data_IF_963831068329
#
_entry.id   IF_963831068329
#
_cell.length_a   1.000
_cell.length_b   1.000
_cell.length_c   1.000
_cell.angle_alpha   90.00
_cell.angle_beta   90.00
_cell.angle_gamma   90.00
#
_symmetry.space_group_name_H-M   'P 1'
#
loop_
_entity.id
_entity.type
_entity.pdbx_description
1 polymer ?
#
# COMPACT_ATOMS: atom_id res chain seq x y z
N UNK A 1 -11.90 -36.58 -35.75
CA UNK A 1 -11.12 -36.14 -35.01
C UNK A 1 -10.38 -34.77 -34.75
N UNK A 2 -11.14 -33.85 -34.75
CA UNK A 2 -11.32 -32.16 -34.88
C UNK A 2 -10.41 -32.37 -33.17
N UNK A 3 -8.89 -32.26 -33.69
CA UNK A 3 -8.32 -31.67 -32.03
C UNK A 3 -9.02 -30.00 -31.85
N UNK A 4 -9.82 -30.52 -30.74
CA UNK A 4 -10.17 -28.93 -29.80
C UNK A 4 -8.61 -28.19 -29.86
N UNK A 5 -9.00 -26.50 -30.17
CA UNK A 5 -7.38 -25.79 -30.04
C UNK A 5 -7.45 -25.51 -28.55
N UNK A 6 -6.43 -25.68 -28.27
CA UNK A 6 -6.64 -25.20 -26.08
C UNK A 6 -6.81 -24.04 -26.49
N UNK A 7 -7.90 -23.90 -25.34
CA UNK A 7 -7.74 -22.47 -25.44
C UNK A 7 -7.12 -21.83 -24.49
N UNK A 8 -6.02 -21.36 -25.09
CA UNK A 8 -5.35 -20.65 -24.25
C UNK A 8 -5.65 -19.49 -23.55
N UNK A 9 -6.09 -19.49 -21.85
CA UNK A 9 -7.03 -18.60 -21.03
C UNK A 9 -6.59 -17.03 -21.37
N UNK A 10 -7.08 -16.08 -22.28
CA UNK A 10 -6.56 -14.99 -22.44
C UNK A 10 -6.48 -14.15 -21.03
N UNK A 11 -4.51 -14.07 -20.92
CA UNK A 11 -4.75 -13.18 -19.45
C UNK A 11 -5.05 -11.73 -19.07
N UNK A 12 -6.12 -11.24 -18.06
CA UNK A 12 -6.34 -10.31 -17.90
C UNK A 12 -5.02 -9.13 -17.15
N UNK A 13 -4.36 -8.27 -18.16
CA UNK A 13 -3.39 -7.74 -17.60
C UNK A 13 -3.92 -6.77 -16.78
N UNK A 14 -3.70 -6.34 -15.82
CA UNK A 14 -3.34 -5.50 -14.75
C UNK A 14 -2.17 -4.80 -13.97
N UNK A 15 -2.61 -3.61 -13.40
CA UNK A 15 -1.39 -2.59 -12.58
C UNK A 15 -1.69 -2.85 -11.15
N UNK A 16 -0.61 -3.61 -10.60
CA UNK A 16 -0.75 -3.42 -8.80
C UNK A 16 -0.14 -1.93 -8.36
N UNK A 17 -1.42 -1.44 -7.41
CA UNK A 17 -1.15 -0.58 -6.75
C UNK A 17 -0.26 -0.52 -5.17
N UNK A 18 0.00 -1.97 -4.70
CA UNK A 18 0.89 -2.50 -3.78
C UNK A 18 1.13 -3.91 -3.71
N UNK A 19 2.68 -3.85 -3.86
CA UNK A 19 3.22 -4.89 -3.63
C UNK A 19 4.46 -4.78 -2.55
N UNK A 20 5.24 -5.99 -2.37
CA UNK A 20 6.48 -5.70 -1.51
C UNK A 20 7.68 -6.07 -2.08
N UNK A 21 8.87 -5.93 -1.92
CA UNK A 21 10.24 -6.62 -2.11
C UNK A 21 11.34 -6.79 -0.45
N UNK A 22 11.39 -7.46 -0.97
CA UNK A 22 12.27 -8.21 0.32
C UNK A 22 13.51 -7.69 0.35
N UNK A 23 14.21 -6.95 0.94
CA UNK A 23 15.16 -6.08 1.32
C UNK A 23 16.90 -7.48 1.28
N UNK A 24 17.80 -7.20 0.88
CA UNK A 24 18.97 -7.83 2.24
C UNK A 24 18.90 -7.94 3.29
N UNK A 25 19.15 -8.74 4.23
CA UNK A 25 18.98 -8.53 5.91
C UNK A 25 20.13 -7.48 6.22
N UNK A 26 21.84 -7.60 5.47
CA UNK A 26 22.51 -6.51 5.04
C UNK A 26 22.44 -5.19 4.89
N UNK A 27 21.37 -4.82 4.36
CA UNK A 27 21.65 -3.90 3.46
C UNK A 27 21.94 -2.31 3.76
N UNK A 28 21.53 -2.22 5.02
CA UNK A 28 22.08 -1.03 5.89
C UNK A 28 23.53 -1.12 6.83
N UNK A 29 23.82 -2.64 7.04
CA UNK A 29 24.87 -2.97 7.65
C UNK A 29 25.99 -2.67 6.39
N UNK A 30 26.00 -2.77 5.10
CA UNK A 30 26.91 -2.75 4.19
C UNK A 30 26.89 -1.86 3.42
N UNK A 31 25.71 -0.55 3.56
CA UNK A 31 25.96 0.35 2.81
C UNK A 31 26.61 1.79 4.13
N UNK A 32 26.36 1.50 5.21
CA UNK A 32 26.21 2.90 6.16
C UNK A 32 27.83 2.28 6.77
N UNK A 33 28.16 3.77 7.14
CA UNK A 33 29.28 3.89 8.00
C UNK A 33 29.53 3.07 9.07
N UNK A 34 30.31 2.39 9.47
CA UNK A 34 30.65 1.50 10.51
C UNK A 34 29.67 1.85 11.92
N UNK A 35 30.36 3.13 12.36
CA UNK A 35 29.64 4.10 13.50
C UNK A 35 27.72 3.64 13.40
N UNK A 36 27.24 3.90 12.58
CA UNK A 36 25.78 3.86 11.93
C UNK A 36 25.12 2.55 11.57
N UNK A 37 26.08 1.82 11.39
CA UNK A 37 25.60 0.54 11.24
C UNK A 37 25.57 -0.59 12.11
N UNK A 38 26.01 0.39 13.50
CA UNK A 38 26.31 -1.01 14.46
C UNK A 38 24.56 -0.68 15.38
N UNK A 39 23.87 0.68 14.59
CA UNK A 39 22.85 0.95 15.28
C UNK A 39 21.76 0.41 14.75
N UNK A 40 21.80 0.14 13.64
CA UNK A 40 20.54 -0.42 12.74
C UNK A 40 19.86 -1.55 13.55
N UNK A 41 18.75 -2.06 13.43
CA UNK A 41 17.94 -2.89 13.33
C UNK A 41 18.14 -4.36 13.78
N UNK A 42 18.67 -5.35 14.46
CA UNK A 42 19.03 -6.52 14.76
C UNK A 42 18.49 -7.07 15.44
N UNK A 43 17.94 -8.39 15.59
CA UNK A 43 17.56 -9.18 16.40
C UNK A 43 18.47 -10.25 17.00
N UNK A 44 18.68 -11.00 18.10
CA UNK A 44 19.03 -11.50 19.12
C UNK A 44 18.42 -12.57 19.79
N UNK A 45 17.97 -13.81 19.22
CA UNK A 45 17.29 -14.95 19.58
C UNK A 45 18.04 -15.22 20.31
N UNK A 46 17.17 -15.93 21.98
CA UNK A 46 17.59 -16.41 22.96
C UNK A 46 17.41 -17.94 22.93
N UNK A 47 18.73 -18.62 23.41
CA UNK A 47 19.35 -20.18 23.44
C UNK A 47 17.72 -21.00 23.30
N UNK A 48 16.65 -20.90 24.23
CA UNK A 48 15.64 -21.50 23.88
C UNK A 48 15.08 -21.28 22.98
N UNK A 49 14.77 -20.52 22.32
CA UNK A 49 13.57 -19.92 20.94
C UNK A 49 12.74 -19.32 21.36
N UNK A 50 12.46 -19.21 22.21
CA UNK A 50 10.79 -18.38 23.26
C UNK A 50 11.18 -16.96 22.81
N UNK A 51 12.42 -16.46 22.82
CA UNK A 51 12.28 -14.89 23.83
C UNK A 51 13.39 -14.31 22.44
N UNK A 52 13.43 -12.83 21.30
CA UNK A 52 14.62 -12.27 21.29
C UNK A 52 14.15 -10.85 21.80
N UNK A 53 15.40 -10.30 21.54
CA UNK A 53 16.21 -9.13 22.21
C UNK A 53 16.61 -8.12 20.43
N UNK A 54 15.57 -7.39 20.28
CA UNK A 54 15.64 -6.18 18.70
C UNK A 54 16.29 -5.35 19.43
N UNK A 55 17.27 -4.98 18.70
CA UNK A 55 18.54 -3.21 18.88
C UNK A 55 18.22 -2.91 18.12
N UNK A 56 17.69 -1.19 18.04
CA UNK A 56 17.44 -0.48 17.53
C UNK A 56 18.23 1.20 18.27
N UNK A 57 18.98 1.73 16.95
CA UNK A 57 19.84 3.30 17.54
C UNK A 57 19.63 3.23 19.61
N UNK A 58 20.45 2.11 19.75
CA UNK A 58 20.98 2.01 21.27
C UNK A 58 19.63 1.46 21.93
N UNK A 59 18.67 0.92 21.52
CA UNK A 59 17.47 0.46 22.61
C UNK A 59 17.56 -0.41 22.49
N UNK A 60 17.16 -1.16 23.46
CA UNK A 60 16.74 -2.80 23.64
C UNK A 60 15.60 -3.40 23.73
N UNK A 61 14.70 -3.85 23.00
CA UNK A 61 13.38 -4.43 23.77
C UNK A 61 13.73 -5.77 23.17
N UNK A 62 12.71 -6.32 24.41
CA UNK A 62 12.21 -8.02 24.43
C UNK A 62 11.14 -8.24 23.78
N UNK A 63 10.82 -9.41 23.18
CA UNK A 63 9.88 -9.50 22.42
C UNK A 63 9.73 -11.27 22.36
N UNK A 64 8.58 -11.88 22.99
CA UNK A 64 8.24 -13.45 22.22
C UNK A 64 8.47 -13.82 21.27
N UNK A 65 9.17 -14.51 20.92
CA UNK A 65 8.84 -15.50 19.35
C UNK A 65 7.45 -15.54 18.88
N UNK A 66 6.97 -15.51 17.82
CA UNK A 66 6.30 -16.09 17.18
C UNK A 66 6.08 -17.33 17.88
N UNK A 67 4.47 -18.53 17.69
CA UNK A 67 4.47 -19.61 17.78
C UNK A 67 5.61 -20.27 16.64
N UNK A 68 5.95 -21.90 16.32
CA UNK A 68 6.39 -22.20 14.99
C UNK A 68 5.16 -22.28 14.02
N UNK A 69 4.03 -22.48 14.83
CA UNK A 69 3.22 -22.05 13.45
C UNK A 69 3.15 -20.52 12.83
N UNK A 70 3.11 -20.00 13.31
CA UNK A 70 3.06 -18.19 12.63
C UNK A 70 4.64 -18.29 12.29
N UNK A 71 5.72 -18.86 12.52
CA UNK A 71 6.83 -18.48 12.07
C UNK A 71 6.98 -19.38 10.43
N UNK A 72 6.23 -20.28 10.34
CA UNK A 72 5.85 -21.39 9.35
C UNK A 72 4.80 -20.36 8.79
N UNK A 73 3.89 -20.09 9.07
CA UNK A 73 2.86 -19.31 8.43
C UNK A 73 3.84 -17.33 7.67
N UNK A 74 4.98 -17.11 8.57
CA UNK A 74 5.53 -15.95 8.00
C UNK A 74 6.59 -16.11 6.84
N UNK A 75 6.76 -17.53 7.31
CA UNK A 75 7.51 -18.19 6.26
C UNK A 75 7.00 -17.77 4.50
N UNK A 76 6.42 -18.98 4.85
CA UNK A 76 5.17 -18.83 3.38
C UNK A 76 5.04 -17.69 2.50
N UNK A 77 4.54 -16.58 3.34
CA UNK A 77 4.26 -15.39 2.49
C UNK A 77 5.30 -14.94 2.20
N UNK A 78 6.57 -14.96 2.49
CA UNK A 78 7.62 -14.65 1.60
C UNK A 78 8.45 -15.43 0.83
N UNK A 79 8.90 -17.12 0.22
CA UNK A 79 8.89 -18.45 0.67
C UNK A 79 9.60 -17.96 -1.43
N UNK A 80 8.25 -16.98 -1.97
CA UNK A 80 8.24 -16.98 -3.32
C UNK A 80 10.12 -16.45 -3.68
N UNK A 81 10.56 -17.04 -4.84
CA UNK A 81 11.59 -15.92 -5.24
C UNK A 81 11.91 -14.73 -5.41
N UNK A 82 10.85 -14.22 -6.48
CA UNK A 82 10.44 -13.04 -6.58
C UNK A 82 10.43 -12.17 -5.60
N UNK A 83 10.06 -12.49 -4.37
CA UNK A 83 10.36 -11.53 -3.12
C UNK A 83 11.71 -10.95 -3.07
N UNK A 84 12.31 -11.49 -3.24
CA UNK A 84 13.97 -11.33 -3.21
C UNK A 84 14.60 -11.30 -4.51
N UNK A 85 14.73 -11.47 -5.62
CA UNK A 85 15.06 -11.38 -6.78
C UNK A 85 14.07 -11.19 -7.84
N UNK A 86 14.61 -10.26 -8.67
CA UNK A 86 13.85 -8.79 -9.34
C UNK A 86 13.67 -9.83 -10.87
N UNK A 87 14.70 -10.64 -11.22
CA UNK A 87 14.73 -11.08 -12.38
C UNK A 87 13.33 -12.16 -11.97
N UNK A 88 13.34 -13.04 -11.22
CA UNK A 88 12.32 -14.08 -10.62
C UNK A 88 10.86 -13.10 -10.73
N UNK A 89 11.12 -11.96 -10.16
CA UNK A 89 9.48 -11.68 -9.94
C UNK A 89 8.85 -11.18 -11.03
N UNK A 90 9.91 -10.08 -11.85
CA UNK A 90 9.21 -10.04 -13.53
C UNK A 90 8.34 -11.43 -14.01
N UNK A 91 8.84 -12.78 -14.08
CA UNK A 91 8.27 -14.07 -14.18
C UNK A 91 6.99 -14.12 -13.94
N UNK A 92 7.18 -14.06 -12.65
CA UNK A 92 5.59 -13.73 -11.38
C UNK A 92 5.21 -13.09 -12.18
N UNK A 93 4.83 -11.78 -12.56
CA UNK A 93 4.68 -10.93 -12.65
C UNK A 93 3.47 -10.90 -14.01
N UNK A 94 4.50 -11.90 -14.64
CA UNK A 94 4.24 -11.68 -16.18
C UNK A 94 3.44 -13.38 -16.15
N UNK A 95 3.80 -14.18 -15.03
CA UNK A 95 2.65 -15.40 -14.84
C UNK A 95 0.85 -15.11 -14.58
N UNK A 96 1.03 -14.19 -13.61
CA UNK A 96 -0.15 -13.98 -12.75
C UNK A 96 -0.47 -12.17 -14.03
N UNK A 97 -0.49 -12.06 -14.72
CA UNK A 97 -1.08 -10.58 -15.34
C UNK A 97 -1.05 -9.82 -15.20
N UNK A 98 0.65 -9.15 -14.12
CA UNK A 98 0.44 -8.09 -13.66
C UNK A 98 2.02 -6.94 -14.80
N UNK A 99 1.20 -6.02 -15.06
CA UNK A 99 2.11 -5.28 -16.21
C UNK A 99 2.98 -4.39 -15.57
N UNK A 100 2.62 -3.76 -14.87
CA UNK A 100 3.33 -2.83 -13.65
C UNK A 100 2.62 -3.01 -11.88
N UNK A 101 3.89 -2.43 -11.55
CA UNK A 101 3.36 -2.19 -9.86
C UNK A 101 4.26 -1.54 -8.93
N UNK A 102 3.27 -1.01 -8.09
CA UNK A 102 4.30 0.17 -7.02
C UNK A 102 4.63 -0.90 -6.08
N UNK A 103 6.01 -0.49 -5.87
CA UNK A 103 7.48 -1.41 -4.52
C UNK A 103 7.12 -0.36 -3.48
N UNK A 104 6.49 -1.28 -2.45
CA UNK A 104 6.75 -1.07 -1.04
C UNK A 104 7.66 -1.05 -0.08
N UNK A 105 8.75 -0.70 0.86
CA UNK A 105 10.17 -1.31 1.38
C UNK A 105 9.18 -1.62 2.56
N UNK A 106 10.20 -3.21 2.97
CA UNK A 106 9.78 -3.89 3.87
C UNK A 106 10.52 -3.16 4.88
N UNK A 107 11.68 -3.06 4.70
CA UNK A 107 12.45 -2.60 5.89
C UNK A 107 12.12 -0.90 6.29
N UNK A 108 11.78 -0.33 5.38
CA UNK A 108 11.25 1.12 5.69
C UNK A 108 10.19 1.39 7.24
N UNK A 109 9.34 -0.01 7.24
CA UNK A 109 8.51 -0.03 8.11
C UNK A 109 9.07 0.13 9.44
N UNK A 110 10.54 -0.05 9.87
CA UNK A 110 11.21 0.46 10.95
C UNK A 110 11.33 1.88 11.22
N UNK A 111 10.95 2.55 10.16
CA UNK A 111 10.96 3.58 10.90
C UNK A 111 10.84 4.99 11.77
N UNK A 112 9.53 4.09 12.39
CA UNK A 112 8.68 4.69 13.57
C UNK A 112 9.84 4.45 14.61
N UNK A 113 11.06 3.49 14.48
CA UNK A 113 11.75 2.99 15.76
C UNK A 113 13.42 3.55 16.28
N UNK A 114 13.47 4.36 14.79
CA UNK A 114 14.83 5.57 15.00
C UNK A 114 14.83 6.51 16.01
N UNK A 115 15.82 6.88 16.91
CA UNK A 115 15.67 7.93 17.77
C UNK A 115 16.51 9.59 17.07
N UNK A 116 17.52 9.36 16.41
CA UNK A 116 18.75 9.83 15.82
C UNK A 116 18.79 9.98 14.23
N UNK A 117 18.29 11.75 14.17
CA UNK A 117 17.68 12.33 12.58
C UNK A 117 19.26 11.55 11.94
N UNK A 118 20.01 11.62 12.23
CA UNK A 118 21.15 11.48 11.35
C UNK A 118 21.27 9.71 10.48
N UNK A 119 20.59 9.15 12.00
CA UNK A 119 20.52 7.34 11.54
C UNK A 119 19.52 7.21 10.86
N UNK A 120 18.67 7.70 10.99
CA UNK A 120 17.18 7.40 10.28
C UNK A 120 17.36 8.35 8.43
N UNK A 121 18.12 9.37 8.46
CA UNK A 121 18.35 9.63 7.34
C UNK A 121 19.20 8.92 6.49
N UNK A 122 20.25 8.56 7.16
CA UNK A 122 20.95 7.88 6.36
C UNK A 122 20.60 6.03 6.11
N UNK A 123 19.67 5.97 6.57
CA UNK A 123 19.11 4.48 6.86
C UNK A 123 18.25 4.39 5.28
N UNK A 124 17.47 5.83 5.17
CA UNK A 124 16.36 5.75 4.24
C UNK A 124 16.83 6.16 3.03
N UNK A 125 18.36 7.44 3.23
CA UNK A 125 19.19 7.17 1.55
C UNK A 125 19.59 6.18 1.28
N UNK A 126 20.13 5.02 1.93
CA UNK A 126 20.91 3.58 1.49
C UNK A 126 20.27 2.67 0.96
N UNK A 127 18.68 2.85 1.44
CA UNK A 127 17.64 2.19 1.18
C UNK A 127 16.80 2.68 -0.17
N UNK A 128 17.07 3.90 -0.46
CA UNK A 128 16.30 4.35 -1.72
C UNK A 128 17.25 4.33 -2.90
N UNK A 129 18.61 4.37 -2.86
CA UNK A 129 19.94 3.81 -3.50
C UNK A 129 19.96 2.73 -4.71
N UNK A 130 19.60 1.31 -3.09
CA UNK A 130 19.57 0.10 -3.31
C UNK A 130 18.48 0.28 -4.18
N UNK A 131 17.35 0.84 -3.62
CA UNK A 131 15.85 0.69 -4.23
C UNK A 131 16.01 0.92 -6.19
N UNK A 132 16.70 1.91 -6.30
CA UNK A 132 17.13 2.58 -7.49
C UNK A 132 17.95 1.37 -8.31
N UNK A 133 19.34 1.03 -7.26
CA UNK A 133 20.01 0.08 -8.62
C UNK A 133 19.85 -1.19 -8.74
N UNK A 134 18.51 -1.16 -7.99
CA UNK A 134 18.45 -3.07 -7.93
C UNK A 134 16.62 -3.67 -8.35
N UNK A 135 15.86 -2.30 -8.25
CA UNK A 135 14.14 -2.69 -8.48
C UNK A 135 13.95 -1.32 -9.79
N UNK A 136 14.75 -0.25 -9.94
CA UNK A 136 14.06 0.57 -10.56
C UNK A 136 14.66 0.66 -12.06
N UNK A 137 16.45 0.11 -11.86
CA UNK A 137 16.82 0.30 -12.52
C UNK A 137 16.73 -0.96 -13.41
N UNK A 138 16.21 -1.93 -12.43
CA UNK A 138 15.94 -3.32 -13.37
C UNK A 138 15.07 -3.38 -14.71
N UNK A 139 13.79 -2.64 -14.19
CA UNK A 139 12.75 -2.59 -15.80
C UNK A 139 11.75 -1.49 -14.85
N UNK A 140 11.49 -0.69 -15.95
CA UNK A 140 10.70 0.21 -16.33
C UNK A 140 9.14 -0.01 -15.59
N UNK A 141 8.74 -1.53 -15.05
CA UNK A 141 7.72 -1.83 -14.19
C UNK A 141 7.51 -1.83 -13.06
N UNK A 142 8.35 -1.76 -12.68
CA UNK A 142 8.88 -1.81 -10.90
C UNK A 142 9.01 -0.16 -10.62
N UNK A 143 7.94 -0.05 -9.85
CA UNK A 143 8.12 1.73 -9.24
C UNK A 143 8.46 1.33 -7.69
N UNK A 144 9.77 1.50 -7.26
CA UNK A 144 9.61 1.54 -6.03
C UNK A 144 9.17 2.66 -5.44
N UNK A 145 8.73 3.31 -3.92
CA UNK A 145 8.22 3.89 -3.17
C UNK A 145 9.80 4.62 -2.68
N UNK A 146 10.00 5.85 -2.75
CA UNK A 146 11.11 6.82 -1.69
C UNK A 146 10.52 6.11 -0.67
N UNK A 147 11.68 6.45 0.26
CA UNK A 147 11.79 6.68 1.65
C UNK A 147 12.33 7.96 2.53
N UNK A 148 11.95 8.61 2.96
CA UNK A 148 12.41 9.72 3.77
C UNK A 148 12.11 9.46 5.27
N UNK A 149 12.83 10.28 5.83
CA UNK A 149 12.92 10.77 7.50
C UNK A 149 11.69 11.27 8.02
N UNK A 150 10.38 10.81 8.40
CA UNK A 150 9.67 11.36 9.12
C UNK A 150 10.06 11.87 10.55
N UNK A 151 11.31 12.23 11.38
CA UNK A 151 11.88 12.43 12.02
C UNK A 151 12.27 14.02 12.19
N UNK A 152 12.71 14.06 11.18
CA UNK A 152 13.11 15.46 10.52
C UNK A 152 12.63 16.08 8.88
N UNK A 153 11.69 17.15 9.12
CA UNK A 153 10.73 17.54 8.29
C UNK A 153 11.95 18.07 7.10
N UNK A 154 12.70 18.76 7.02
CA UNK A 154 13.71 19.25 6.83
C UNK A 154 14.57 18.05 5.75
N UNK A 155 15.08 17.35 6.74
CA UNK A 155 15.35 15.70 5.97
C UNK A 155 14.71 15.35 5.34
N UNK A 156 13.07 15.39 5.47
CA UNK A 156 12.61 14.52 4.28
C UNK A 156 12.17 14.94 3.33
N UNK A 157 12.48 16.09 3.32
CA UNK A 157 12.09 17.37 1.96
C UNK A 157 13.61 17.31 1.32
N UNK A 158 14.59 17.57 1.26
CA UNK A 158 15.68 17.37 1.14
C UNK A 158 15.98 15.91 0.31
N UNK A 159 15.83 14.67 0.64
CA UNK A 159 15.32 13.75 0.27
C UNK A 159 14.31 13.49 -0.84
N UNK A 160 13.31 13.76 -0.59
CA UNK A 160 11.97 14.21 -1.60
C UNK A 160 12.62 14.61 -3.12
N UNK A 161 12.85 15.55 -2.60
CA UNK A 161 13.91 16.13 -3.58
C UNK A 161 15.15 15.70 -4.36
N UNK A 162 15.59 14.78 -3.85
CA UNK A 162 17.03 14.08 -4.40
C UNK A 162 16.36 12.98 -4.74
N UNK A 163 15.27 12.07 -4.73
CA UNK A 163 14.84 10.93 -4.88
C UNK A 163 13.59 11.38 -6.37
N UNK A 164 13.13 12.66 -6.29
CA UNK A 164 12.35 13.07 -7.92
C UNK A 164 13.60 13.25 -8.73
N UNK A 165 14.64 13.37 -8.14
CA UNK A 165 15.80 13.80 -9.42
C UNK A 165 16.58 12.73 -9.90
N UNK A 166 16.22 11.71 -8.77
CA UNK A 166 16.60 10.31 -9.27
C UNK A 166 15.40 9.24 -10.45
N UNK A 167 14.40 9.87 -10.46
CA UNK A 167 13.18 9.16 -10.98
C UNK A 167 12.10 8.72 -10.29
N UNK A 168 12.08 8.51 -8.76
CA UNK A 168 11.13 8.16 -8.06
C UNK A 168 9.55 8.71 -8.53
N UNK A 169 8.67 8.06 -8.49
CA UNK A 169 7.42 8.67 -8.82
C UNK A 169 6.49 8.97 -7.70
N UNK A 170 6.91 7.97 -6.50
CA UNK A 170 5.88 7.82 -5.05
C UNK A 170 7.24 7.65 -3.72
N UNK A 171 6.81 8.38 -3.11
CA UNK A 171 7.08 8.41 -1.61
C UNK A 171 6.25 7.96 -0.35
N UNK A 172 6.79 7.00 -0.13
CA UNK A 172 6.32 6.19 1.29
C UNK A 172 5.98 7.33 2.52
N UNK A 173 4.88 7.18 3.17
CA UNK A 173 4.90 7.90 4.25
C UNK A 173 4.05 6.66 5.38
N UNK A 174 4.05 6.89 6.56
CA UNK A 174 3.66 5.94 7.60
C UNK A 174 2.42 6.45 7.45
N UNK A 175 1.32 5.86 7.92
CA UNK A 175 -0.13 6.22 8.38
C UNK A 175 0.25 7.27 9.66
N UNK A 176 0.76 7.51 10.31
CA UNK A 176 1.19 8.48 11.04
C UNK A 176 2.56 8.83 11.38
N UNK A 177 2.96 10.15 11.82
CA UNK A 177 4.59 10.35 11.73
C UNK A 177 5.11 9.85 12.97
N UNK A 178 6.55 9.96 12.88
CA UNK A 178 7.33 9.75 13.65
C UNK A 178 6.75 10.68 15.04
N UNK A 179 6.80 9.44 16.44
CA UNK A 179 6.20 9.91 17.36
C UNK A 179 6.76 11.09 18.04
N UNK A 180 7.95 11.56 17.60
CA UNK A 180 8.37 13.04 18.00
C UNK A 180 8.04 14.14 17.09
N UNK A 181 7.28 13.75 16.19
CA UNK A 181 6.84 14.67 14.79
C UNK A 181 5.32 15.39 15.37
N UNK A 182 4.70 16.57 15.05
CA UNK A 182 3.33 16.92 15.02
C UNK A 182 2.44 16.06 14.17
N UNK A 183 1.36 15.78 14.23
CA UNK A 183 0.43 14.94 13.01
C UNK A 183 0.25 15.70 11.77
N UNK A 184 0.26 15.13 11.02
CA UNK A 184 0.14 15.60 9.50
C UNK A 184 -1.11 16.80 9.24
N UNK A 185 -1.89 17.62 9.80
CA UNK A 185 -2.91 18.47 9.79
C UNK A 185 -2.44 19.46 10.48
N UNK A 186 -0.85 19.62 10.44
CA UNK A 186 0.00 20.51 11.49
C UNK A 186 0.65 21.18 10.14
N UNK A 187 0.99 22.71 10.41
CA UNK A 187 1.20 23.95 9.41
C UNK A 187 2.67 23.13 9.21
N UNK A 188 3.74 22.58 10.13
CA UNK A 188 4.97 22.26 10.14
C UNK A 188 5.33 20.86 9.08
N UNK A 189 4.29 20.28 8.66
CA UNK A 189 4.07 19.88 7.03
C UNK A 189 4.11 20.40 5.99
N UNK A 190 3.81 21.19 5.55
CA UNK A 190 3.41 22.30 4.45
C UNK A 190 4.78 22.54 3.64
N UNK A 191 5.93 22.68 3.99
CA UNK A 191 7.15 22.39 3.08
C UNK A 191 7.12 21.28 2.43
N UNK A 192 6.65 19.73 3.28
CA UNK A 192 6.87 18.58 2.29
C UNK A 192 5.91 19.05 1.16
N UNK A 193 4.24 19.15 1.68
CA UNK A 193 3.23 18.77 0.48
C UNK A 193 3.46 20.06 -0.42
N UNK A 194 4.36 20.91 -0.21
CA UNK A 194 4.26 21.88 -1.53
C UNK A 194 5.96 21.15 -2.55
N UNK A 195 6.45 20.46 -1.52
CA UNK A 195 7.75 19.85 -2.48
C UNK A 195 7.74 19.41 -3.27
N UNK A 196 6.35 17.88 -2.69
CA UNK A 196 5.64 17.01 -3.32
C UNK A 196 4.96 17.12 -4.23
N UNK A 197 4.20 18.18 -4.72
CA UNK A 197 3.25 19.15 -5.28
C UNK A 197 4.59 19.38 -6.40
N UNK A 198 5.33 20.36 -6.21
CA UNK A 198 6.12 20.97 -6.98
C UNK A 198 6.77 20.07 -8.00
N UNK A 199 7.20 18.77 -7.55
CA UNK A 199 7.81 17.20 -8.36
C UNK A 199 7.07 16.84 -8.65
N UNK A 200 5.80 16.60 -8.44
CA UNK A 200 5.15 15.92 -9.11
C UNK A 200 4.66 14.56 -8.12
N UNK A 201 5.47 13.90 -6.84
CA UNK A 201 5.36 12.85 -6.45
C UNK A 201 4.08 13.05 -5.28
N UNK A 202 3.46 11.24 -6.03
CA UNK A 202 2.65 10.97 -5.41
C UNK A 202 3.16 10.42 -3.39
N UNK A 203 2.49 10.89 -2.74
CA UNK A 203 2.26 10.18 -1.54
C UNK A 203 1.52 9.56 -1.12
N UNK A 204 2.32 7.69 -0.84
CA UNK A 204 2.01 6.76 -0.40
C UNK A 204 1.82 6.20 0.78
N UNK A 205 0.16 6.78 1.65
CA UNK A 205 0.58 6.01 3.08
C UNK A 205 0.26 4.43 2.36
N UNK A 206 0.91 3.44 3.54
CA UNK A 206 1.11 2.19 3.38
C UNK A 206 0.04 2.03 4.52
N UNK A 207 -1.15 0.81 5.19
CA UNK A 207 -1.85 0.89 6.04
C UNK A 207 -0.65 -0.20 6.87
N UNK A 208 -0.93 -0.28 8.55
CA UNK A 208 -0.09 -1.04 9.09
C UNK A 208 1.37 -0.58 9.63
N UNK A 209 1.30 0.71 9.45
CA UNK A 209 2.68 2.08 9.49
C UNK A 209 2.64 2.67 10.62
N UNK A 210 1.90 2.36 11.26
CA UNK A 210 1.72 3.34 12.67
C UNK A 210 2.71 2.74 13.55
N UNK A 211 3.54 3.95 13.94
CA UNK A 211 4.57 3.85 15.13
C UNK A 211 4.72 2.95 15.91
N UNK A 212 6.01 2.11 16.40
CA UNK A 212 5.56 1.13 17.24
C UNK A 212 6.47 1.40 18.91
N UNK A 213 5.56 1.81 19.97
CA UNK A 213 6.31 1.59 20.84
C UNK A 213 6.51 0.15 21.33
N UNK A 214 7.94 0.02 21.50
CA UNK A 214 8.46 -1.40 21.76
C UNK A 214 8.49 -1.66 23.27
N UNK A 215 8.68 0.19 23.67
CA UNK A 215 8.71 -0.67 25.28
C UNK A 215 7.89 -0.71 25.88
N UNK A 216 6.70 -0.73 25.54
CA UNK A 216 5.40 -0.77 26.05
C UNK A 216 4.93 -2.76 25.82
N UNK A 217 6.22 -2.95 25.19
CA UNK A 217 5.66 -4.42 24.28
C UNK A 217 4.75 -4.71 23.32
N UNK A 218 4.21 -3.73 22.98
CA UNK A 218 3.47 -3.08 21.40
C UNK A 218 3.93 -4.40 20.24
N UNK A 219 3.31 -4.68 19.50
CA UNK A 219 3.79 -5.32 18.38
C UNK A 219 2.86 -4.77 16.82
N UNK A 220 3.54 -4.55 15.71
CA UNK A 220 3.23 -3.94 14.20
C UNK A 220 1.89 -4.25 14.68
N UNK A 221 0.49 -3.80 14.11
CA UNK A 221 -0.66 -4.21 13.89
C UNK A 221 -1.28 -4.90 15.13
N UNK A 222 -1.02 -5.14 16.22
CA UNK A 222 -1.72 -5.23 17.29
C UNK A 222 -2.06 -5.19 18.35
N UNK A 223 -3.14 -4.30 18.50
CA UNK A 223 -3.80 -3.54 19.26
C UNK A 223 -5.09 -4.53 20.33
N UNK A 224 -5.38 -5.23 19.67
CA UNK A 224 -6.65 -6.45 20.54
C UNK A 224 -5.77 -7.40 20.56
N UNK A 225 -6.21 -8.16 21.91
CA UNK A 225 -6.05 -9.29 22.22
C UNK A 225 -7.02 -9.97 22.61
N UNK A 226 -7.05 -11.59 22.27
CA UNK A 226 -8.49 -12.18 22.99
C UNK A 226 -9.27 -12.77 21.45
N UNK A 227 -10.12 -12.89 22.22
CA UNK A 227 -11.23 -13.75 20.78
C UNK A 227 -11.59 -12.68 19.74
N UNK A 228 -11.46 -13.07 18.90
CA UNK A 228 -11.96 -11.69 17.56
C UNK A 228 -10.36 -10.82 17.31
N UNK A 229 -9.52 -11.03 17.85
CA UNK A 229 -8.51 -10.27 18.28
C UNK A 229 -8.22 -10.13 16.31
N UNK A 230 -7.68 -11.80 15.38
CA UNK A 230 -7.20 -11.00 14.71
C UNK A 230 -7.79 -10.15 13.40
N UNK A 231 -9.06 -10.41 13.50
CA UNK A 231 -9.79 -9.73 12.76
C UNK A 231 -10.59 -8.25 13.37
N UNK A 232 -10.35 -7.73 14.73
CA UNK A 232 -10.47 -6.42 15.06
C UNK A 232 -9.27 -5.81 14.56
N UNK A 233 -7.73 -6.05 14.81
CA UNK A 233 -6.52 -5.81 14.24
C UNK A 233 -6.23 -6.02 12.97
N UNK A 234 -6.91 -6.21 11.96
CA UNK A 234 -7.16 -6.23 10.55
C UNK A 234 -8.30 -4.64 10.41
N UNK A 235 -8.85 -4.99 11.38
CA UNK A 235 -10.12 -3.80 11.30
C UNK A 235 -9.09 -2.71 11.24
N UNK A 236 -8.85 -2.81 12.51
CA UNK A 236 -7.90 -1.54 12.94
C UNK A 236 -7.06 -0.13 12.06
N UNK A 237 -6.22 -1.62 10.91
CA UNK A 237 -5.34 -0.62 10.10
C UNK A 237 -5.86 -0.26 9.09
N UNK A 238 -6.96 -0.42 8.82
CA UNK A 238 -7.64 0.12 8.14
C UNK A 238 -8.32 1.73 8.48
N UNK A 239 -8.49 1.76 9.38
CA UNK A 239 -8.36 2.96 10.00
C UNK A 239 -7.25 3.85 10.48
N UNK A 240 -5.89 3.67 10.15
CA UNK A 240 -4.70 4.30 9.86
C UNK A 240 -4.86 5.49 8.53
N UNK A 241 -5.04 5.17 7.61
CA UNK A 241 -5.11 5.00 6.48
C UNK A 241 -6.22 6.41 6.36
N UNK A 242 -7.55 6.20 6.25
CA UNK A 242 -8.33 6.65 6.64
C UNK A 242 -8.24 8.28 7.22
N UNK A 243 -7.50 8.12 8.78
CA UNK A 243 -7.35 9.15 9.37
C UNK A 243 -6.34 10.46 8.77
N UNK A 244 -5.24 9.57 8.20
CA UNK A 244 -4.22 10.44 7.24
C UNK A 244 -4.87 11.32 6.40
N UNK A 245 -5.76 10.25 5.26
CA UNK A 245 -6.08 11.26 4.60
C UNK A 245 -7.17 12.49 5.05
N UNK A 246 -8.09 12.44 6.01
CA UNK A 246 -8.81 12.95 6.69
C UNK A 246 -8.18 14.08 7.11
N UNK A 247 -7.29 14.35 7.99
CA UNK A 247 -6.10 15.10 7.65
C UNK A 247 -5.70 15.98 7.18
N UNK A 248 -5.39 15.50 6.10
CA UNK A 248 -5.24 16.36 4.81
C UNK A 248 -5.71 17.11 4.42
N UNK A 249 -7.44 16.17 4.16
CA UNK A 249 -8.83 17.26 3.69
C UNK A 249 -8.43 18.24 4.71
N UNK A 250 -9.44 17.37 5.68
CA UNK A 250 -10.05 18.95 6.58
C UNK A 250 -8.63 19.97 7.20
N UNK A 251 -7.59 19.98 7.02
CA UNK A 251 -6.62 21.05 7.06
C UNK A 251 -6.54 22.12 5.78
N UNK A 252 -7.12 21.57 4.84
CA UNK A 252 -6.93 22.28 3.66
C UNK A 252 -5.72 22.17 3.25
N UNK A 253 -4.44 21.35 3.80
CA UNK A 253 -3.66 21.08 2.99
C UNK A 253 -3.94 20.34 1.27
N UNK A 254 -4.84 19.57 0.66
CA UNK A 254 -5.08 19.41 -0.12
C UNK A 254 -5.65 20.27 -1.00
N UNK A 255 -6.76 21.54 -0.11
CA UNK A 255 -7.19 22.76 -1.04
C UNK A 255 -5.79 23.85 -1.31
N UNK A 256 -4.61 23.95 -0.53
CA UNK A 256 -3.53 24.56 -0.93
C UNK A 256 -2.72 23.71 -1.81
N UNK A 257 -2.66 22.30 -2.01
CA UNK A 257 -1.81 21.83 -2.71
C UNK A 257 -2.82 21.05 -3.82
N UNK A 258 -3.78 21.47 -5.22
CA UNK A 258 -4.15 21.05 -5.51
C UNK A 258 -3.91 20.02 -6.86
N UNK A 259 -2.91 20.11 -6.85
CA UNK A 259 -2.06 18.82 -7.86
C UNK A 259 -1.38 18.00 -6.84
N UNK A 260 -1.31 17.94 -5.65
CA UNK A 260 -0.76 17.23 -4.85
C UNK A 260 -1.75 15.68 -4.74
N UNK A 261 -0.94 14.41 -4.80
CA UNK A 261 -1.71 13.08 -5.26
C UNK A 261 -1.27 12.33 -3.92
N UNK A 262 -2.57 11.69 -3.34
CA UNK A 262 -2.80 10.67 -2.62
C UNK A 262 -2.76 9.64 -2.51
N UNK A 263 -2.15 8.95 -1.97
CA UNK A 263 -2.29 7.50 -1.82
C UNK A 263 -3.08 6.51 -1.06
N UNK A 264 -3.33 5.55 -0.64
CA UNK A 264 -3.74 4.75 0.71
C UNK A 264 -3.75 3.03 -0.80
N UNK A 265 -2.17 2.86 0.45
CA UNK A 265 -2.31 0.93 -0.25
C UNK A 265 -3.02 0.51 1.10
N UNK A 266 -3.24 -0.91 0.34
CA UNK A 266 -3.67 -1.75 1.30
C UNK A 266 -5.36 -1.61 2.37
N UNK A 267 -5.47 -0.53 2.18
CA UNK A 267 -6.69 0.71 3.40
C UNK A 267 -7.88 0.07 2.86
N UNK A 268 -8.36 -0.44 1.33
CA UNK A 268 -9.75 -0.46 0.73
C UNK A 268 -10.42 1.15 0.60
N UNK A 269 -11.40 1.07 -0.68
CA UNK A 269 -11.78 2.06 -1.09
C UNK A 269 -12.80 2.62 -0.74
N UNK A 270 -13.73 1.76 -0.17
CA UNK A 270 -15.78 1.92 0.26
C UNK A 270 -15.66 2.95 1.55
N UNK A 271 -14.68 3.60 2.27
CA UNK A 271 -14.82 4.21 3.27
C UNK A 271 -14.87 5.72 2.27
N UNK A 272 -14.26 6.09 1.36
CA UNK A 272 -13.80 7.11 1.01
C UNK A 272 -15.16 8.18 0.59
N UNK A 273 -16.68 7.36 0.13
CA UNK A 273 -17.51 7.98 -0.44
C UNK A 273 -18.49 8.60 0.82
N UNK A 274 -18.02 7.85 2.39
CA UNK A 274 -18.36 7.91 3.37
C UNK A 274 -18.35 9.33 3.99
N UNK A 275 -17.00 9.92 3.58
CA UNK A 275 -16.80 10.95 3.76
C UNK A 275 -16.81 12.45 3.01
N UNK A 276 -17.95 11.84 2.25
CA UNK A 276 -18.45 13.07 0.87
C UNK A 276 -20.07 13.58 1.76
N UNK A 277 -20.18 14.60 2.34
CA UNK A 277 -21.51 15.18 2.62
C UNK A 277 -22.70 15.17 1.68
N UNK A 278 -23.87 14.74 2.19
CA UNK A 278 -25.08 14.50 1.51
C UNK A 278 -25.37 15.47 0.30
N UNK A 279 -24.87 16.76 0.77
CA UNK A 279 -25.11 17.74 -0.43
C UNK A 279 -24.05 18.00 -1.44
N UNK A 280 -23.33 16.90 -1.43
CA UNK A 280 -22.30 16.76 -2.88
C UNK A 280 -21.07 17.70 -2.42
N UNK A 281 -20.95 18.18 -1.33
CA UNK A 281 -19.68 19.34 -1.09
C UNK A 281 -18.51 18.33 -0.08
N UNK A 282 -17.69 18.41 -0.63
CA UNK A 282 -16.39 17.92 0.53
C UNK A 282 -16.51 18.12 2.02
N UNK A 283 -15.67 17.72 2.65
CA UNK A 283 -15.32 17.97 4.77
C UNK A 283 -14.52 19.57 4.40
N UNK A 284 -14.95 20.14 4.58
CA UNK A 284 -14.81 22.33 4.54
C UNK A 284 -14.02 21.87 5.70
N UNK A 285 -12.73 22.76 6.03
CA UNK A 285 -12.20 23.25 7.26
C UNK A 285 -12.86 23.59 8.04
N UNK A 286 -12.83 23.53 9.17
CA UNK A 286 -13.17 23.95 10.28
C UNK A 286 -12.54 24.95 11.38
N UNK A 287 -11.64 26.18 10.34
CA UNK A 287 -11.10 26.94 11.27
C UNK A 287 -11.91 28.24 9.72
N UNK A 288 -12.37 29.18 10.64
CA UNK A 288 -13.18 30.57 10.82
C UNK A 288 -12.61 31.26 9.63
N UNK A 289 -13.14 31.31 8.32
CA UNK A 289 -13.56 32.17 7.17
C UNK A 289 -12.91 31.87 6.12
N UNK A 290 -13.52 31.38 5.39
CA UNK A 290 -13.12 30.99 4.31
C UNK A 290 -14.01 29.80 3.51
N UNK A 291 -14.53 30.17 2.83
CA UNK A 291 -15.45 28.40 2.13
C UNK A 291 -14.33 28.15 0.57
N UNK A 292 -13.30 27.35 0.82
CA UNK A 292 -12.65 26.36 -0.28
C UNK A 292 -13.32 24.76 0.03
N UNK A 293 -13.59 24.26 -1.41
CA UNK A 293 -14.27 23.24 -1.94
C UNK A 293 -13.28 22.33 -2.02
N UNK A 294 -13.04 21.17 -1.54
CA UNK A 294 -12.14 20.02 -1.80
C UNK A 294 -13.39 19.27 -2.17
N UNK A 295 -12.81 18.84 -3.57
CA UNK A 295 -14.35 17.28 -3.98
C UNK A 295 -13.21 16.70 -4.09
N UNK A 296 -13.25 15.58 -3.60
CA UNK A 296 -13.13 14.32 -3.19
C UNK A 296 -13.87 12.95 -4.84
N UNK A 297 -13.10 13.49 -5.67
CA UNK A 297 -13.76 12.56 -7.25
C UNK A 297 -12.79 11.37 -6.93
N UNK A 298 -13.73 10.60 -6.96
CA UNK A 298 -13.01 8.83 -7.55
C UNK A 298 -13.12 9.26 -8.93
N UNK A 299 -11.91 9.50 -9.68
CA UNK A 299 -11.82 9.73 -10.72
C UNK A 299 -12.35 7.74 -11.65
N UNK A 300 -13.29 7.80 -12.30
CA UNK A 300 -14.48 6.95 -12.53
C UNK A 300 -13.45 5.30 -12.88
N UNK A 301 -12.46 5.11 -12.35
CA UNK A 301 -11.77 4.01 -12.67
C UNK A 301 -11.12 3.43 -11.14
N UNK A 302 -11.57 3.47 -10.07
CA UNK A 302 -10.61 2.64 -8.81
C UNK A 302 -11.65 1.95 -7.89
N UNK A 303 -12.11 0.81 -8.22
CA UNK A 303 -12.87 -0.11 -7.42
C UNK A 303 -12.05 -2.12 -7.43
N UNK A 304 -11.11 -1.98 -7.55
CA UNK A 304 -11.05 -3.28 -7.05
C UNK A 304 -9.46 -3.95 -6.09
N UNK A 305 -9.82 -4.33 -4.77
CA UNK A 305 -8.41 -4.94 -4.36
C UNK A 305 -7.62 -3.78 -3.39
N UNK A 306 -7.84 -3.14 -2.45
CA UNK A 306 -7.40 -2.39 -1.43
C UNK A 306 -6.45 -1.41 -1.37
N UNK A 307 -6.39 -0.30 -2.73
CA UNK A 307 -5.60 0.40 -3.04
C UNK A 307 -7.03 1.74 -3.72
N UNK A 308 -6.58 2.65 -2.48
CA UNK A 308 -7.24 3.92 -3.04
C UNK A 308 -6.35 5.51 -3.10
N UNK A 309 -6.97 6.20 -4.30
CA UNK A 309 -6.20 7.08 -4.70
C UNK A 309 -7.12 8.03 -4.51
N UNK A 310 -6.72 9.32 -3.83
CA UNK A 310 -7.28 10.64 -3.27
C UNK A 310 -6.62 11.84 -4.36
N UNK A 311 -7.12 12.40 -5.19
CA UNK A 311 -6.79 13.63 -5.87
C UNK A 311 -7.49 14.85 -6.19
N UNK A 312 -7.20 15.97 -5.80
CA UNK A 312 -7.52 17.38 -5.70
C UNK A 312 -8.29 18.61 -6.79
N UNK A 313 -8.11 17.85 -7.94
CA UNK A 313 -8.38 18.73 -9.15
C UNK A 313 -9.67 17.49 -9.74
N UNK A 314 -10.46 18.51 -10.63
CA UNK A 314 -11.25 18.93 -11.01
C UNK A 314 -12.98 18.80 -11.64
N UNK A 315 -14.01 19.50 -10.82
CA UNK A 315 -14.98 20.29 -11.28
C UNK A 315 -14.76 20.99 -12.76
N UNK A 316 -15.74 20.69 -13.68
CA UNK A 316 -15.73 21.81 -14.63
C UNK A 316 -16.36 21.18 -15.86
N UNK A 317 -16.86 20.22 -16.65
CA UNK A 317 -17.86 20.39 -18.22
C UNK A 317 -18.74 19.23 -17.89
N UNK A 318 -20.06 19.48 -18.00
CA UNK A 318 -20.81 18.95 -18.37
C UNK A 318 -20.80 18.26 -19.99
N UNK A 319 -20.07 17.17 -20.32
CA UNK A 319 -20.16 16.61 -21.18
C UNK A 319 -20.91 15.08 -21.36
N UNK A 320 -22.28 15.46 -21.07
CA UNK A 320 -23.23 14.55 -21.59
C UNK A 320 -23.65 13.25 -22.36
N UNK A 321 -22.37 12.69 -22.02
CA UNK A 321 -22.47 11.03 -22.68
C UNK A 321 -22.42 9.93 -21.25
N UNK A 322 -23.22 8.86 -21.30
CA UNK A 322 -24.13 8.45 -20.64
C UNK A 322 -22.95 7.17 -19.76
N UNK A 323 -23.77 6.28 -18.71
CA UNK A 323 -23.07 5.46 -18.19
C UNK A 323 -22.66 4.08 -19.17
N UNK A 324 -21.52 3.94 -19.19
CA UNK A 324 -20.99 3.04 -19.62
C UNK A 324 -19.98 2.25 -17.95
N UNK A 325 -19.98 1.49 -17.56
CA UNK A 325 -19.55 0.82 -16.81
C UNK A 325 -18.41 -0.20 -17.17
N UNK A 326 -16.65 0.19 -16.89
CA UNK A 326 -16.09 -0.55 -18.06
C UNK A 326 -14.53 -0.42 -16.69
N UNK A 327 -14.53 -1.76 -15.58
CA UNK A 327 -13.49 -1.53 -14.69
C UNK A 327 -11.85 -2.64 -14.94
N UNK A 328 -11.04 -1.82 -14.77
CA UNK A 328 -9.41 -2.42 -14.74
C UNK A 328 -8.31 -2.33 -13.76
N UNK A 329 -8.24 -2.67 -12.54
CA UNK A 329 -7.06 -2.70 -11.92
C UNK A 329 -7.42 -3.85 -10.77
N UNK A 330 -6.36 -4.66 -10.79
CA UNK A 330 -6.52 -5.29 -9.71
C UNK A 330 -5.27 -5.67 -8.51
N UNK A 331 -5.75 -5.56 -7.49
CA UNK A 331 -4.54 -6.03 -6.32
C UNK A 331 -4.56 -7.30 -6.11
N UNK A 332 -3.30 -7.99 -6.26
CA UNK A 332 -3.31 -9.59 -5.69
C UNK A 332 -2.40 -9.25 -5.15
N UNK A 333 -2.36 -10.21 -4.48
CA UNK A 333 -1.32 -11.01 -3.08
C UNK A 333 -0.79 -12.23 -3.15
N UNK A 334 0.09 -12.77 -3.50
CA UNK A 334 0.40 -14.11 -3.48
C UNK A 334 1.98 -14.65 -2.65
N UNK A 335 1.57 -15.62 -1.74
CA UNK A 335 0.41 -16.34 -1.36
C UNK A 335 0.65 -16.97 -0.16
N UNK A 336 -0.64 -17.01 0.41
CA UNK A 336 -1.60 -18.97 0.93
C UNK A 336 -2.42 -18.28 1.85
N UNK A 337 -3.78 -18.58 1.53
CA UNK A 337 -4.23 -19.92 1.06
C UNK A 337 -5.98 -19.85 1.17
N UNK A 338 -6.50 -20.56 0.14
CA UNK A 338 -7.71 -20.98 0.05
C UNK A 338 -8.79 -21.47 -0.87
N UNK A 339 -8.10 -22.56 -1.99
CA UNK A 339 -9.26 -22.96 -3.67
C UNK A 339 -8.12 -23.66 -3.93
N UNK A 340 -8.48 -25.18 -3.94
CA UNK A 340 -7.64 -26.07 -4.84
C UNK A 340 -6.42 -25.91 -5.63
N UNK A 341 -5.72 -27.23 -5.29
CA UNK A 341 -4.82 -27.77 -5.80
C UNK A 341 -4.62 -29.03 -4.84
N UNK A 342 -4.87 -30.07 -5.00
CA UNK A 342 -4.32 -31.11 -5.53
C UNK A 342 -5.58 -32.63 -6.20
N UNK A 343 -4.62 -33.56 -6.75
CA UNK A 343 -5.73 -34.67 -7.40
C UNK A 343 -5.33 -35.74 -7.18
N UNK A 344 -6.31 -36.78 -7.99
CA UNK A 344 -6.43 -38.15 -8.56
C UNK A 344 -7.86 -38.53 -7.56
N UNK A 345 -8.16 -40.29 -8.35
CA UNK A 345 -8.99 -39.96 -9.50
C UNK A 345 -10.16 -40.48 -9.55
N UNK A 346 -10.93 -40.58 -10.66
CA UNK A 346 -12.17 -41.19 -11.14
C UNK A 346 -13.49 -41.81 -9.97
N UNK A 347 -14.45 -41.12 -10.42
CA UNK A 347 -15.86 -41.76 -10.56
C UNK A 347 -16.67 -41.47 -11.18
N UNK A 348 -17.50 -41.41 -11.81
CA UNK A 348 -18.85 -40.24 -12.49
C UNK A 348 -19.75 -40.37 -11.44
N UNK A 349 -20.41 -39.39 -11.23
CA UNK A 349 -21.99 -39.31 -11.37
C UNK A 349 -23.11 -37.72 -10.98
N UNK A 350 -23.62 -37.49 -12.14
CA UNK A 350 -24.31 -36.53 -12.33
C UNK A 350 -25.04 -36.38 -11.12
N UNK A 351 -25.16 -34.74 -11.14
CA UNK A 351 -27.17 -34.03 -11.54
C UNK A 351 -26.86 -32.65 -12.39
N UNK A 352 -27.29 -32.95 -13.25
CA UNK A 352 -28.09 -32.01 -13.65
C UNK A 352 -29.20 -31.50 -13.47
N UNK A 353 -29.53 -29.97 -13.37
CA UNK A 353 -30.89 -29.12 -13.17
C UNK A 353 -30.90 -28.17 -14.54
N UNK A 354 -31.54 -28.81 -14.97
CA UNK A 354 -32.60 -27.88 -16.57
C UNK A 354 -33.41 -27.05 -16.06
N UNK A 355 -32.87 -25.90 -16.14
CA UNK A 355 -34.41 -24.50 -15.75
C UNK A 355 -34.82 -24.47 -17.31
N UNK A 356 -36.22 -24.98 -18.17
CA UNK A 356 -37.11 -25.07 -19.41
C UNK A 356 -37.61 -23.49 -19.02
N UNK A 357 -37.01 -23.25 -20.56
CA UNK A 357 -37.97 -22.14 -21.27
C UNK A 357 -39.00 -22.75 -21.61
N UNK A 358 -40.22 -22.04 -21.59
CA UNK A 358 -41.72 -22.61 -22.09
C UNK A 358 -42.41 -21.41 -23.26
N UNK A 359 -42.05 -21.88 -24.36
CA UNK A 359 -42.78 -21.39 -26.02
C UNK A 359 -43.98 -21.10 -25.22
N UNK A 360 -44.51 -20.06 -25.74
CA UNK A 360 -46.37 -19.89 -25.99
C UNK A 360 -45.73 -18.77 -27.45
N UNK A 361 -46.74 -18.92 -28.03
CA UNK A 361 -46.73 -18.19 -29.70
C UNK A 361 -47.49 -16.78 -29.68
N UNK A 362 -47.74 -17.04 -30.97
CA UNK A 362 -47.58 -15.73 -31.71
C UNK A 362 -48.61 -14.59 -31.62
N UNK A 363 -48.59 -13.13 -31.34
CA UNK A 363 -49.89 -12.40 -31.83
C UNK A 363 -49.31 -11.33 -32.27
N UNK A 364 -50.43 -10.00 -32.84
CA UNK A 364 -50.05 -9.38 -34.11
C UNK A 364 -49.66 -7.91 -33.62
N UNK A 365 -49.18 -7.28 -35.31
CA UNK A 365 -49.34 -6.03 -35.49
C UNK A 365 -50.05 -4.88 -34.84
N UNK A 366 -49.78 -4.04 -34.36
CA UNK A 366 -50.81 -2.14 -34.71
C UNK A 366 -49.61 -1.17 -34.93
N UNK A 367 -49.97 -0.80 -35.92
CA UNK A 367 -49.41 0.71 -36.28
C UNK A 367 -49.78 1.81 -34.92
N UNK A 368 -49.32 2.94 -35.43
CA UNK A 368 -49.79 4.18 -35.20
C UNK A 368 -48.98 4.96 -33.64
N UNK A 369 -48.66 6.25 -33.61
CA UNK A 369 -48.49 6.86 -34.65
C UNK A 369 -47.10 7.69 -34.53
#
# INVERSE_FOLDING_TARGET
>A
MTALAEEHPVKLWANSGDSHFIEPEDLWRSRLPKRLAELVPRSVKDPDGTWESIHVDGQVFRRRLPSPAQQEFMHATVAAAGARDVGKRLADLDAEGIWSELVFPSLGMWAGSFRTPELMQATMRASNDWAKETIMDHSPRLIPTAQVSTLDIGDAVDELKRCGAMGFKAVFLPVEPHPAQRDYNRDEWEPFWATAEDIGMVIAFHIGSEPIDFAAGNSIGVTHHGPGGAVLNYTETSFGGQRAVVKLVASGALDRHPNLRVLVSEGGATWVPLHRRPDGRGLSPARNGGAAQAETQPTRDHLLAGVCVVSARLVGRDDGDGDGLHQRAVGQRLPAHGGHLRPHPGHAASVVRRRRSSDQGPHPVRKLR
#
